data_IF_625580678660
#
_entry.id   IF_625580678660
#
_cell.length_a   1.000
_cell.length_b   1.000
_cell.length_c   1.000
_cell.angle_alpha   90.00
_cell.angle_beta   90.00
_cell.angle_gamma   90.00
#
_symmetry.space_group_name_H-M   'P 1'
#
loop_
_entity.id
_entity.type
_entity.pdbx_description
1 polymer ?
#
# COMPACT_ATOMS: atom_id res chain seq x y z
N UNK A 1 10.71 12.89 10.00
CA UNK A 1 11.26 12.11 9.03
C UNK A 1 9.67 11.76 8.95
N UNK A 2 9.24 11.61 7.56
CA UNK A 2 7.61 11.52 7.34
C UNK A 2 7.72 9.85 6.99
N UNK A 3 7.22 9.07 7.52
CA UNK A 3 6.77 7.42 7.24
C UNK A 3 6.52 6.84 6.06
N UNK A 4 6.53 5.40 6.35
CA UNK A 4 5.29 4.61 5.15
C UNK A 4 4.03 5.00 5.97
N UNK A 5 3.18 5.12 5.14
CA UNK A 5 1.44 5.72 5.65
C UNK A 5 0.37 4.27 5.10
N UNK A 6 1.10 3.34 4.05
CA UNK A 6 -0.07 2.73 3.46
C UNK A 6 -0.59 1.25 4.49
N UNK A 7 -1.61 0.78 4.44
CA UNK A 7 -1.44 -0.15 5.05
C UNK A 7 -2.66 -1.35 4.07
N UNK A 8 -2.34 -2.53 4.16
CA UNK A 8 -3.69 -3.45 3.25
C UNK A 8 -4.89 -3.71 4.32
N UNK A 9 -5.83 -3.65 3.57
CA UNK A 9 -7.34 -3.55 4.03
C UNK A 9 -8.17 -4.40 2.89
N UNK A 10 -8.44 -5.82 3.56
CA UNK A 10 -9.67 -6.55 2.69
C UNK A 10 -10.94 -6.14 2.86
N UNK A 11 -11.61 -5.59 1.75
CA UNK A 11 -12.81 -4.49 1.78
C UNK A 11 -13.60 -6.29 0.52
N UNK A 12 -15.21 -6.70 1.65
CA UNK A 12 -15.56 -7.19 0.86
C UNK A 12 -16.86 -6.56 0.27
N UNK A 13 -17.85 -6.58 -0.46
CA UNK A 13 -18.75 -6.21 -1.43
C UNK A 13 -19.75 -7.78 -1.02
N UNK A 14 -20.63 -7.47 -0.50
CA UNK A 14 -22.23 -8.34 -0.53
C UNK A 14 -22.12 -8.50 -2.54
N UNK A 15 -22.19 -10.09 -2.15
CA UNK A 15 -22.41 -10.85 -3.50
C UNK A 15 -20.64 -11.26 -4.21
N UNK A 16 -19.69 -10.51 -4.00
CA UNK A 16 -18.36 -10.85 -3.99
C UNK A 16 -17.56 -10.90 -2.83
N UNK A 17 -16.32 -11.97 -3.53
CA UNK A 17 -15.49 -11.80 -2.70
C UNK A 17 -14.42 -10.62 -1.97
N UNK A 18 -13.72 -11.04 -0.87
CA UNK A 18 -13.23 -9.64 -0.53
C UNK A 18 -11.78 -9.39 -0.80
N UNK A 19 -11.55 -8.05 -1.28
CA UNK A 19 -10.41 -7.95 -2.16
C UNK A 19 -9.26 -6.98 -1.88
N UNK A 20 -7.90 -7.16 -1.43
CA UNK A 20 -7.50 -5.91 -0.81
C UNK A 20 -7.01 -4.88 -1.33
N UNK A 21 -6.83 -3.77 -0.67
CA UNK A 21 -6.80 -2.09 -1.13
C UNK A 21 -5.46 -1.87 -0.24
N UNK A 22 -4.87 -1.10 -0.69
CA UNK A 22 -3.57 -0.61 -0.41
C UNK A 22 -3.54 1.20 0.01
N UNK A 23 -4.09 1.56 1.50
CA UNK A 23 -4.87 2.67 1.84
C UNK A 23 -4.01 3.00 3.46
N UNK A 24 -4.03 4.28 3.39
CA UNK A 24 -3.98 4.62 4.71
C UNK A 24 -4.78 4.45 5.86
N UNK A 25 -5.88 4.60 5.73
CA UNK A 25 -7.02 4.51 6.47
C UNK A 25 -8.00 3.26 6.12
N UNK A 26 -9.11 3.06 6.51
CA UNK A 26 -10.25 2.25 6.58
C UNK A 26 -11.00 2.87 5.58
N UNK A 27 -11.53 3.70 5.80
CA UNK A 27 -11.88 4.48 5.30
C UNK A 27 -11.69 5.01 3.57
N UNK A 28 -10.37 5.16 3.35
CA UNK A 28 -9.70 5.58 2.03
C UNK A 28 -9.62 4.32 1.47
N UNK A 29 -9.16 3.09 2.24
CA UNK A 29 -9.50 1.53 1.29
C UNK A 29 -11.21 1.57 0.96
N UNK A 30 -12.25 2.29 1.75
CA UNK A 30 -13.63 1.94 1.17
C UNK A 30 -14.04 2.91 -0.04
N UNK A 31 -13.57 3.41 -0.17
CA UNK A 31 -13.49 4.80 -1.11
C UNK A 31 -13.45 4.49 -2.30
N UNK A 32 -11.55 3.71 -2.53
CA UNK A 32 -10.95 2.93 -3.65
C UNK A 32 -12.13 1.77 -3.71
N UNK A 33 -12.33 0.86 -3.05
CA UNK A 33 -13.42 -0.05 -3.44
C UNK A 33 -14.47 0.57 -4.04
N UNK A 34 -15.34 1.34 -3.34
CA UNK A 34 -16.51 2.04 -4.36
C UNK A 34 -16.22 2.63 -5.57
N UNK A 35 -15.30 3.40 -5.93
CA UNK A 35 -14.65 3.66 -6.83
C UNK A 35 -14.93 2.40 -8.38
N UNK A 36 -13.53 1.45 -7.47
CA UNK A 36 -13.92 -0.12 -8.36
C UNK A 36 -15.03 -0.38 -8.32
N UNK A 37 -15.99 -0.70 -7.74
CA UNK A 37 -17.22 -1.07 -7.59
C UNK A 37 -18.64 -0.51 -8.64
N UNK A 38 -18.32 1.13 -8.72
CA UNK A 38 -18.98 1.93 -9.72
C UNK A 38 -18.97 1.06 -11.01
N UNK A 39 -17.54 0.75 -11.47
CA UNK A 39 -17.43 0.63 -12.65
C UNK A 39 -18.25 -1.12 -13.05
N UNK A 40 -19.03 -1.60 -12.32
CA UNK A 40 -19.87 -2.98 -12.27
C UNK A 40 -20.90 -2.32 -11.89
N UNK A 41 -21.63 -1.61 -11.35
CA UNK A 41 -22.90 -1.21 -10.33
C UNK A 41 -22.32 0.80 -10.30
N UNK A 42 -23.28 1.06 -10.42
CA UNK A 42 -23.73 2.52 -10.08
C UNK A 42 -24.18 2.97 -8.33
N UNK A 43 -23.62 3.18 -7.71
CA UNK A 43 -24.46 3.75 -6.20
C UNK A 43 -24.26 4.89 -5.85
N UNK A 44 -24.48 5.25 -4.88
CA UNK A 44 -23.74 6.35 -4.09
C UNK A 44 -22.69 5.74 -2.83
N UNK A 45 -21.96 6.46 -2.43
CA UNK A 45 -21.12 5.59 -1.66
C UNK A 45 -22.11 5.43 -0.18
N UNK A 46 -22.83 6.19 0.26
CA UNK A 46 -24.06 5.70 1.40
C UNK A 46 -24.54 4.16 1.26
N UNK A 47 -25.08 4.09 -0.14
CA UNK A 47 -25.44 2.28 -0.25
C UNK A 47 -24.53 1.75 -0.55
N UNK A 48 -23.64 1.99 -0.79
CA UNK A 48 -22.22 1.09 -0.91
C UNK A 48 -21.65 0.59 0.72
N UNK A 49 -21.77 1.79 1.66
CA UNK A 49 -21.39 1.43 2.94
C UNK A 49 -21.96 0.44 3.58
N UNK A 50 -23.51 0.16 3.36
CA UNK A 50 -24.40 -0.93 3.72
C UNK A 50 -24.18 -2.17 3.17
N UNK A 51 -23.53 -2.01 2.33
CA UNK A 51 -23.26 -3.50 1.59
C UNK A 51 -21.83 -4.60 1.41
N UNK A 52 -21.35 -2.96 2.00
CA UNK A 52 -19.50 -3.56 2.40
C UNK A 52 -19.20 -3.54 3.88
N UNK A 53 -18.08 -4.44 3.78
CA UNK A 53 -17.68 -4.84 4.82
C UNK A 53 -16.22 -4.24 4.72
N UNK A 54 -15.40 -4.03 5.89
CA UNK A 54 -13.91 -3.84 5.88
C UNK A 54 -13.45 -5.01 7.12
N UNK A 55 -12.04 -5.12 6.76
CA UNK A 55 -10.90 -5.95 8.19
C UNK A 55 -9.35 -5.46 7.42
N UNK A 56 -8.71 -5.36 8.57
CA UNK A 56 -7.17 -5.13 8.34
C UNK A 56 -7.05 -6.46 7.82
N UNK A 57 -6.21 -6.37 6.62
CA UNK A 57 -5.91 -7.41 5.74
C UNK A 57 -4.03 -7.94 6.14
N UNK A 58 -3.67 -8.73 5.26
CA UNK A 58 -2.02 -9.14 5.74
C UNK A 58 -0.75 -8.26 4.99
N UNK A 59 -0.24 -7.67 5.67
CA UNK A 59 0.98 -6.81 4.64
C UNK A 59 1.91 -8.42 4.48
N UNK A 60 1.94 -7.71 3.09
CA UNK A 60 2.75 -9.19 2.55
C UNK A 60 4.14 -9.06 3.00
N UNK A 61 5.07 -9.76 2.61
CA UNK A 61 6.31 -9.83 2.48
C UNK A 61 7.13 -8.70 2.31
N UNK A 62 7.94 -7.87 2.87
CA UNK A 62 9.06 -6.50 2.39
C UNK A 62 7.71 -5.47 2.23
N UNK A 63 6.64 -5.33 2.59
CA UNK A 63 5.81 -4.53 2.46
C UNK A 63 6.26 -3.25 3.67
N UNK A 64 6.38 -2.14 3.01
CA UNK A 64 6.93 -0.73 3.51
C UNK A 64 8.48 -0.88 3.84
N UNK A 65 9.46 -2.06 3.25
CA UNK A 65 10.89 -1.82 3.94
C UNK A 65 11.41 -0.70 2.90
N UNK A 66 12.40 -0.27 3.22
CA UNK A 66 13.08 1.03 2.18
C UNK A 66 13.50 0.41 1.59
N UNK A 67 13.93 1.37 -0.12
CA UNK A 67 13.91 0.92 -1.23
C UNK A 67 14.95 2.46 -1.70
N UNK A 68 15.24 1.91 -2.46
CA UNK A 68 16.14 3.65 -3.71
C UNK A 68 15.47 3.21 -4.93
N UNK A 69 14.66 4.03 -5.42
CA UNK A 69 13.84 4.11 -6.96
C UNK A 69 14.41 5.19 -7.74
N UNK A 70 15.24 5.07 -8.48
CA UNK A 70 15.61 6.16 -9.38
C UNK A 70 16.62 6.68 -8.87
N UNK A 71 17.18 6.76 -8.27
CA UNK A 71 18.14 7.32 -6.58
C UNK A 71 17.42 8.26 -5.68
N UNK A 72 15.82 8.30 -5.47
CA UNK A 72 14.93 8.99 -4.46
C UNK A 72 14.68 7.62 -3.47
N UNK A 73 14.80 8.07 -2.18
CA UNK A 73 14.17 6.58 -0.73
C UNK A 73 12.90 6.84 -1.74
N UNK A 74 12.16 5.99 -1.18
CA UNK A 74 10.65 4.92 -1.51
C UNK A 74 10.79 4.05 -0.41
N UNK A 75 9.62 3.23 -0.15
CA UNK A 75 8.63 2.63 0.47
C UNK A 75 8.44 1.04 -0.58
N UNK A 76 8.92 0.11 -0.11
CA UNK A 76 8.12 -1.29 -1.31
C UNK A 76 6.85 -1.35 -0.74
N UNK A 77 6.04 -1.73 -1.74
CA UNK A 77 4.50 -2.06 -1.62
C UNK A 77 4.13 -3.46 -2.27
N UNK A 78 4.40 -3.77 -3.03
CA UNK A 78 5.14 -5.24 -3.24
C UNK A 78 5.79 -5.06 -4.98
N UNK A 79 5.91 -7.27 -5.12
CA UNK A 79 6.82 -6.85 -6.69
C UNK A 79 5.84 -8.02 -7.16
N UNK A 80 5.80 -7.70 -8.43
CA UNK A 80 5.45 -8.81 -9.47
C UNK A 80 5.99 -8.49 -10.66
N UNK A 81 5.25 -8.17 -12.20
CA UNK A 81 6.23 -7.71 -13.23
C UNK A 81 6.82 -6.00 -13.14
N UNK A 82 6.45 -5.78 -12.31
CA UNK A 82 6.96 -3.99 -11.71
C UNK A 82 6.79 -3.80 -10.18
N UNK A 83 8.16 -2.86 -9.93
CA UNK A 83 8.32 -3.01 -8.43
C UNK A 83 6.98 -1.75 -8.31
N UNK A 84 5.87 -2.47 -7.20
CA UNK A 84 5.23 -1.24 -6.68
C UNK A 84 5.86 -0.37 -5.06
N UNK A 85 5.92 1.24 -4.96
CA UNK A 85 6.50 1.43 -4.09
C UNK A 85 5.26 3.02 -3.86
N UNK A 86 5.93 3.53 -3.22
CA UNK A 86 5.49 5.05 -2.40
C UNK A 86 6.52 5.76 -1.95
N UNK A 87 6.26 6.81 -2.39
CA UNK A 87 7.44 8.24 -1.66
C UNK A 87 7.05 7.94 -0.14
N UNK A 88 8.06 8.62 0.69
CA UNK A 88 8.14 9.00 2.49
C UNK A 88 6.95 9.49 2.45
N UNK A 89 5.96 9.94 3.04
CA UNK A 89 4.16 10.60 3.16
C UNK A 89 3.43 10.58 2.41
N UNK A 90 3.65 10.43 1.08
CA UNK A 90 2.22 10.04 0.28
C UNK A 90 1.86 8.63 0.55
N UNK A 91 0.47 8.40 -0.50
CA UNK A 91 -0.05 7.58 -0.57
C UNK A 91 0.06 7.45 -1.81
N UNK A 92 0.00 7.75 -2.81
CA UNK A 92 -0.09 7.03 -4.10
C UNK A 92 0.92 6.09 -4.65
N UNK A 93 0.40 4.83 -4.54
CA UNK A 93 1.25 3.58 -5.51
C UNK A 93 1.85 3.97 -6.50
N UNK A 94 2.92 3.87 -7.13
CA UNK A 94 3.59 4.23 -8.21
C UNK A 94 4.57 2.91 -8.69
N UNK A 95 4.48 2.29 -10.50
CA UNK A 95 5.08 1.49 -10.70
C UNK A 95 6.45 1.66 -11.38
N UNK A 96 7.82 1.02 -10.93
CA UNK A 96 9.14 1.46 -11.83
C UNK A 96 9.37 -0.10 -12.37
N UNK A 97 10.09 0.30 -12.98
CA UNK A 97 10.87 -0.97 -13.65
C UNK A 97 11.69 -1.82 -12.33
N UNK A 98 12.15 -2.80 -12.13
CA UNK A 98 12.92 -3.75 -11.37
C UNK A 98 14.37 -3.13 -11.70
N UNK A 99 14.86 -2.75 -12.41
CA UNK A 99 16.21 -1.98 -12.86
C UNK A 99 16.60 -1.05 -12.46
N UNK A 100 15.63 -0.19 -12.46
CA UNK A 100 15.60 1.53 -11.59
C UNK A 100 15.52 1.16 -9.88
N UNK A 101 15.31 0.32 -9.60
CA UNK A 101 15.41 0.04 -7.68
C UNK A 101 16.83 -0.61 -7.53
N UNK A 102 17.32 -0.26 -6.52
CA UNK A 102 18.36 -0.56 -5.20
C UNK A 102 17.82 -0.87 -4.24
N UNK A 103 18.37 -1.86 -3.47
CA UNK A 103 17.94 -1.81 -2.25
C UNK A 103 18.54 -0.60 -1.74
N UNK A 104 17.92 -0.06 -0.13
CA UNK A 104 18.31 1.05 0.79
C UNK A 104 19.67 0.62 0.66
N UNK A 105 20.56 1.04 1.37
CA UNK A 105 21.70 0.38 2.49
C UNK A 105 21.45 0.16 3.43
N UNK A 106 21.57 -0.74 4.52
CA UNK A 106 21.10 -1.15 5.71
C UNK A 106 21.52 0.18 6.79
N UNK A 107 20.79 0.43 7.41
CA UNK A 107 21.33 1.52 8.94
C UNK A 107 22.52 0.94 9.53
N UNK A 108 23.71 2.01 8.79
CA UNK A 108 24.87 1.64 9.83
C UNK A 108 24.46 1.35 11.20
N UNK A 109 24.66 0.13 11.57
CA UNK A 109 24.90 -0.41 12.97
C UNK A 109 26.03 0.74 13.59
N UNK A 110 25.47 1.86 14.25
CA UNK A 110 26.40 2.24 15.55
C UNK A 110 26.89 0.94 16.16
N UNK A 111 28.49 0.73 15.49
CA UNK A 111 29.31 -0.02 16.49
C UNK A 111 29.48 0.55 17.93
N UNK A 112 28.50 0.09 18.62
CA UNK A 112 29.13 0.40 19.84
C UNK A 112 30.34 -0.66 20.51
N UNK A 113 31.32 0.55 20.19
CA UNK A 113 32.25 -0.02 20.82
C UNK A 113 32.65 1.20 22.02
N UNK A 114 31.89 0.51 23.51
CA UNK A 114 32.44 0.53 24.70
C UNK A 114 32.47 -0.66 25.39
N UNK A 115 33.64 -1.37 25.65
CA UNK A 115 35.32 -0.57 26.15
C UNK A 115 35.90 -1.32 27.61
#
# INVERSE_FOLDING_TARGET
MVGFLLKKYDVAVQGFPAHPYDAHSPAAARVKAWHAYCSYRHCSFKEFMTISSIKRGVDPEDYGRPIIVSGKPAFLVGRDHYVRFVFPGETTVLNSHPLDVTEAPAPLQREINNG
#
